data_IF_138822860150
#
_entry.id   IF_138822860150
#
_cell.length_a   1.000
_cell.length_b   1.000
_cell.length_c   1.000
_cell.angle_alpha   90.00
_cell.angle_beta   90.00
_cell.angle_gamma   90.00
#
_symmetry.space_group_name_H-M   'P 1'
#
loop_
_entity.id
_entity.type
_entity.pdbx_description
1 polymer ?
#
# COMPACT_ATOMS: atom_id res chain seq x y z
N UNK A 1 4.60 -21.46 -12.96
CA UNK A 1 4.95 -20.50 -11.69
C UNK A 1 4.60 -18.84 -11.14
N UNK A 2 4.61 -18.34 -10.16
CA UNK A 2 3.92 -17.24 -9.94
C UNK A 2 5.15 -16.25 -9.68
N UNK A 3 5.82 -15.79 -10.33
CA UNK A 3 7.09 -14.77 -10.30
C UNK A 3 6.17 -13.51 -9.49
N UNK A 4 6.92 -13.62 -7.94
CA UNK A 4 6.60 -12.54 -7.51
C UNK A 4 7.97 -11.21 -7.55
N UNK A 5 6.81 -10.33 -8.13
CA UNK A 5 7.70 -9.07 -8.00
C UNK A 5 8.53 -8.46 -6.87
N UNK A 6 9.85 -7.46 -7.12
CA UNK A 6 10.56 -6.70 -5.95
C UNK A 6 9.54 -5.55 -5.47
N UNK A 7 8.98 -5.47 -4.05
CA UNK A 7 8.30 -4.29 -3.58
C UNK A 7 10.26 -3.35 -2.94
N UNK A 8 9.80 -2.32 -3.23
CA UNK A 8 11.08 -1.26 -3.49
C UNK A 8 9.90 -0.08 -2.82
N UNK A 9 10.44 0.69 -1.10
CA UNK A 9 9.50 1.66 0.22
C UNK A 9 10.19 2.69 -0.69
N UNK A 10 9.58 3.98 -0.95
CA UNK A 10 10.21 5.02 -1.28
C UNK A 10 10.54 5.28 0.88
N UNK A 11 11.57 6.45 0.80
CA UNK A 11 11.62 6.53 1.96
C UNK A 11 10.91 7.43 3.01
N UNK A 12 10.33 7.89 2.35
CA UNK A 12 8.45 8.33 3.02
C UNK A 12 7.50 7.19 3.48
N UNK A 13 7.23 6.10 3.01
CA UNK A 13 6.42 5.51 3.10
C UNK A 13 7.36 4.40 4.21
N UNK A 14 8.69 4.28 4.49
CA UNK A 14 9.94 3.65 5.62
C UNK A 14 9.44 4.41 6.73
N UNK A 15 9.56 5.66 6.59
CA UNK A 15 9.39 6.56 7.50
C UNK A 15 8.20 6.63 8.72
N UNK A 16 6.90 6.94 7.43
CA UNK A 16 5.54 6.72 7.74
C UNK A 16 5.63 5.55 8.66
N UNK A 17 6.07 4.31 7.94
CA UNK A 17 5.24 2.72 8.77
C UNK A 17 6.05 3.39 10.27
N UNK A 18 7.33 3.03 10.19
CA UNK A 18 8.17 3.27 11.59
C UNK A 18 7.23 4.42 12.64
N UNK A 19 6.75 5.41 12.64
CA UNK A 19 5.83 6.24 12.79
C UNK A 19 4.59 5.56 13.22
N UNK A 20 3.77 5.39 12.32
CA UNK A 20 2.57 5.15 12.46
C UNK A 20 2.17 3.64 13.42
N UNK A 21 3.50 2.87 13.22
CA UNK A 21 2.93 1.17 13.89
C UNK A 21 2.88 1.06 15.16
N UNK A 22 3.13 2.18 15.86
CA UNK A 22 3.04 2.65 17.25
C UNK A 22 1.59 2.72 18.09
N UNK A 23 0.69 3.65 17.18
CA UNK A 23 -0.61 4.18 17.14
C UNK A 23 -1.91 3.45 16.78
N UNK A 24 -1.31 2.26 15.50
CA UNK A 24 -1.97 1.31 14.76
C UNK A 24 -1.37 0.09 14.91
N UNK A 25 -1.25 -0.74 16.03
CA UNK A 25 -0.66 -2.03 15.92
C UNK A 25 -1.04 -2.93 15.03
N UNK A 26 -2.08 -3.47 14.25
CA UNK A 26 -2.90 -4.22 12.87
C UNK A 26 -1.45 -3.79 11.79
N UNK A 27 -1.47 -2.27 11.75
CA UNK A 27 -1.01 -1.31 10.40
C UNK A 27 0.37 -2.41 9.60
N UNK A 28 1.21 -2.87 10.04
CA UNK A 28 2.63 -3.86 10.16
C UNK A 28 2.06 -4.93 8.96
N UNK A 29 1.23 -5.30 9.67
CA UNK A 29 0.63 -6.88 9.45
C UNK A 29 -0.58 -6.84 8.31
N UNK A 30 -1.12 -5.34 8.17
CA UNK A 30 -2.03 -5.20 6.75
C UNK A 30 -1.11 -4.87 5.51
N UNK A 31 0.27 -3.80 5.82
CA UNK A 31 0.84 -3.73 5.12
C UNK A 31 1.81 -4.29 3.88
N UNK A 32 2.09 -5.44 5.21
CA UNK A 32 2.54 -6.98 4.44
C UNK A 32 1.75 -7.67 3.95
N UNK A 33 0.65 -7.67 4.14
CA UNK A 33 -0.50 -8.17 3.33
C UNK A 33 -1.01 -7.69 2.10
N UNK A 34 -0.84 -6.43 1.74
CA UNK A 34 -1.00 -5.78 0.88
C UNK A 34 0.56 -5.59 -0.22
N UNK A 35 1.72 -5.43 0.59
CA UNK A 35 2.85 -5.97 0.01
C UNK A 35 2.93 -7.07 -1.08
N UNK A 36 2.57 -8.12 0.04
CA UNK A 36 2.79 -9.40 -0.59
C UNK A 36 1.34 -9.97 -1.92
N UNK A 37 0.31 -8.47 -2.12
CA UNK A 37 -0.38 -9.11 -3.02
C UNK A 37 -0.11 -7.85 -4.51
N UNK A 38 0.25 -7.08 -4.08
CA UNK A 38 0.96 -6.02 -5.07
C UNK A 38 1.83 -6.79 -5.99
N UNK A 39 2.84 -7.31 -4.96
CA UNK A 39 3.49 -8.24 -5.59
C UNK A 39 3.36 -9.18 -6.59
N UNK A 40 2.03 -9.86 -6.68
CA UNK A 40 1.86 -11.10 -7.43
C UNK A 40 1.37 -10.63 -8.50
N UNK A 41 0.38 -9.42 -8.30
CA UNK A 41 -0.62 -8.61 -8.93
C UNK A 41 -0.70 -7.42 -8.54
N UNK A 42 0.04 -6.31 -9.46
CA UNK A 42 0.04 -5.26 -9.39
C UNK A 42 -1.04 -4.63 -10.04
N UNK A 43 -1.57 -5.24 -10.88
CA UNK A 43 -2.56 -4.73 -11.29
C UNK A 43 -3.95 -4.40 -10.62
N UNK A 44 -4.05 -4.82 -9.10
CA UNK A 44 -4.90 -5.21 -8.33
C UNK A 44 -5.53 -3.83 -7.66
N UNK A 45 -4.53 -2.67 -7.71
CA UNK A 45 -5.48 -1.31 -7.70
C UNK A 45 -5.93 -0.94 -8.27
N UNK A 46 -6.60 0.28 -8.21
CA UNK A 46 -7.35 1.44 -8.93
C UNK A 46 -6.35 2.16 -9.87
N UNK A 47 -6.45 2.14 -10.95
CA UNK A 47 -5.17 2.74 -11.93
C UNK A 47 -5.62 4.59 -11.72
N UNK A 48 -4.29 5.37 -11.67
CA UNK A 48 -4.29 6.98 -11.29
C UNK A 48 -4.43 7.51 -12.70
N UNK A 49 -5.77 7.91 -13.27
CA UNK A 49 -5.19 8.39 -14.23
C UNK A 49 -4.41 9.68 -15.14
N UNK A 50 -4.09 10.27 -16.26
CA UNK A 50 -3.40 10.95 -16.30
C UNK A 50 -1.87 11.03 -15.48
N UNK A 51 -1.41 9.70 -15.14
CA UNK A 51 -0.04 9.78 -14.89
C UNK A 51 1.15 9.07 -15.83
N UNK A 52 1.78 9.07 -15.71
CA UNK A 52 3.36 8.32 -16.63
C UNK A 52 4.47 8.56 -15.55
N UNK A 53 4.99 7.29 -15.10
CA UNK A 53 4.54 6.25 -15.42
C UNK A 53 2.93 5.98 -14.47
N UNK A 54 2.50 4.81 -14.84
CA UNK A 54 1.20 4.48 -14.24
C UNK A 54 1.35 4.09 -12.91
N UNK A 55 0.53 4.93 -12.08
CA UNK A 55 0.01 4.76 -10.70
C UNK A 55 -1.14 4.06 -10.34
N UNK A 56 -0.97 3.45 -9.65
CA UNK A 56 -1.95 2.70 -8.88
C UNK A 56 -2.61 2.91 -7.57
N UNK A 57 -3.45 2.90 -7.26
CA UNK A 57 -3.74 3.11 -5.42
C UNK A 57 -4.55 1.59 -5.07
N UNK A 58 -4.18 1.23 -4.41
CA UNK A 58 -4.73 0.14 -3.31
C UNK A 58 -4.99 -0.07 -1.96
N UNK A 59 -6.08 -0.62 -1.71
CA UNK A 59 -6.86 -0.04 -0.20
C UNK A 59 -6.72 -1.23 0.34
N UNK A 60 -6.74 -1.18 1.76
CA UNK A 60 -7.12 -2.02 3.21
C UNK A 60 -7.60 -1.92 4.08
N UNK A 61 -9.43 -2.30 4.21
CA UNK A 61 -9.72 -2.08 5.72
C UNK A 61 -9.16 -2.64 6.64
N UNK A 62 -8.98 -2.24 7.85
CA UNK A 62 -8.53 -3.05 9.32
C UNK A 62 -9.39 -2.07 10.31
N UNK A 63 -9.20 -2.45 11.79
CA UNK A 63 -10.40 -2.59 12.79
C UNK A 63 -9.36 -2.16 13.94
N UNK A 64 -8.59 -1.16 14.02
CA UNK A 64 -8.49 -0.57 15.72
C UNK A 64 -8.10 0.56 15.71
N UNK A 65 -8.46 1.35 16.93
CA UNK A 65 -9.63 0.96 17.94
C UNK A 65 -11.27 1.20 17.26
N UNK A 66 -11.28 2.19 16.20
CA UNK A 66 -12.34 2.09 15.10
C UNK A 66 -11.51 1.54 13.80
N UNK A 67 -12.51 1.73 12.52
CA UNK A 67 -12.51 1.37 11.40
C UNK A 67 -11.40 2.26 10.99
N UNK A 68 -10.61 1.64 9.68
CA UNK A 68 -9.23 2.41 8.73
C UNK A 68 -8.78 1.98 8.04
N UNK A 69 -8.18 2.63 7.11
CA UNK A 69 -7.86 2.25 5.59
C UNK A 69 -6.88 2.33 5.76
N UNK A 70 -5.52 1.70 5.36
CA UNK A 70 -4.90 1.80 4.66
C UNK A 70 -4.96 1.57 2.96
N UNK A 71 -3.90 3.19 2.38
CA UNK A 71 -3.93 3.11 1.21
C UNK A 71 -2.85 3.37 0.94
N UNK A 72 -2.34 2.55 -0.10
CA UNK A 72 -1.09 2.79 -0.90
C UNK A 72 -0.95 3.33 -2.44
N UNK A 73 -0.28 4.23 -2.46
CA UNK A 73 0.06 4.48 -3.61
C UNK A 73 1.34 3.80 -4.41
N UNK A 74 1.20 3.32 -5.06
CA UNK A 74 2.52 2.54 -6.06
C UNK A 74 2.42 2.95 -7.82
N UNK A 75 3.49 2.81 -8.28
CA UNK A 75 3.82 2.62 -9.89
C UNK A 75 4.73 0.97 -10.04
N UNK A 76 4.07 0.35 -10.56
CA UNK A 76 5.10 -1.31 -11.61
C UNK A 76 5.64 -0.74 -12.97
N UNK A 77 7.25 -1.46 -12.94
CA UNK A 77 7.70 -0.93 -14.12
C UNK A 77 8.49 -2.41 -14.05
N UNK A 78 8.17 -3.51 -15.00
CA UNK A 78 8.61 -4.38 -15.27
C UNK A 78 8.70 -5.05 -14.13
N UNK A 79 9.58 -5.57 -13.49
CA UNK A 79 9.88 -6.52 -12.14
C UNK A 79 9.75 -5.81 -10.88
N UNK A 80 9.59 -4.41 -10.65
CA UNK A 80 9.59 -3.48 -9.54
C UNK A 80 8.38 -3.28 -9.62
N UNK A 81 8.17 -3.39 -7.87
CA UNK A 81 6.59 -2.32 -7.53
C UNK A 81 7.62 -1.03 -6.62
N UNK A 82 7.42 0.19 -6.66
CA UNK A 82 7.85 1.18 -5.98
C UNK A 82 6.65 2.14 -5.45
N UNK A 83 6.31 1.30 -4.44
CA UNK A 83 5.74 2.02 -2.97
C UNK A 83 5.76 3.77 -2.96
N UNK A 84 5.34 4.48 -3.48
CA UNK A 84 5.71 5.77 -3.54
C UNK A 84 4.91 6.70 -2.20
N UNK A 85 3.78 6.44 -1.97
CA UNK A 85 3.28 7.12 -0.42
C UNK A 85 2.20 5.70 0.12
N UNK A 86 1.66 6.33 1.34
CA UNK A 86 1.55 5.46 2.36
C UNK A 86 0.52 6.41 3.46
N UNK A 87 -0.96 6.22 3.37
CA UNK A 87 -1.34 6.88 4.42
C UNK A 87 -2.75 5.81 4.87
N UNK A 88 -2.77 6.11 6.43
CA UNK A 88 -4.13 5.51 7.19
C UNK A 88 -5.25 6.72 7.56
N UNK A 89 -6.49 6.52 7.38
CA UNK A 89 -7.72 7.07 7.54
C UNK A 89 -8.49 6.51 8.30
N UNK A 90 -9.27 7.24 8.90
CA UNK A 90 -11.02 6.83 9.45
C UNK A 90 -11.58 6.30 8.35
N UNK A 91 -12.04 5.13 8.73
CA UNK A 91 -13.26 4.55 7.25
C UNK A 91 -14.41 5.04 8.30
N UNK A 92 -14.87 6.26 7.60
CA UNK A 92 -15.77 7.11 7.96
C UNK A 92 -17.10 6.70 7.62
N UNK A 93 -17.45 5.25 7.15
CA UNK A 93 -18.55 4.27 6.89
C UNK A 93 -19.42 5.20 6.17
N UNK A 94 -19.62 5.57 4.93
CA UNK A 94 -20.52 5.96 3.83
C UNK A 94 -21.46 4.34 3.40
#
# INVERSE_FOLDING_TARGET
>A
MAFARTVILERVVEEFLEEEKSSYPPLERVFRALEWRIARQPEVGAPVPGTNPKRYIVKSSYRFPLPLVLTLMYRYIETEIVIELARVDEDAGE
#
